data_IF_346379574809
#
_entry.id   IF_346379574809
#
_cell.length_a   1.000
_cell.length_b   1.000
_cell.length_c   1.000
_cell.angle_alpha   90.00
_cell.angle_beta   90.00
_cell.angle_gamma   90.00
#
_symmetry.space_group_name_H-M   'P 1'
#
loop_
_entity.id
_entity.type
_entity.pdbx_description
1 polymer ?
#
# COMPACT_ATOMS: atom_id res chain seq x y z
N UNK A 1 6.24 -27.64 27.35
CA UNK A 1 6.63 -26.61 25.94
C UNK A 1 5.70 -26.70 25.33
N UNK A 2 5.15 -25.81 25.08
CA UNK A 2 3.46 -25.42 24.05
C UNK A 2 3.90 -24.25 24.16
N UNK A 3 4.46 -22.97 24.88
CA UNK A 3 3.75 -21.39 24.51
C UNK A 3 4.54 -20.64 24.01
N UNK A 4 5.38 -21.56 23.05
CA UNK A 4 5.84 -20.97 21.67
C UNK A 4 5.15 -21.19 20.54
N UNK A 5 4.99 -21.94 20.27
CA UNK A 5 4.04 -22.17 18.90
C UNK A 5 2.45 -21.37 19.24
N UNK A 6 2.15 -21.73 20.23
CA UNK A 6 0.89 -20.28 20.24
C UNK A 6 0.98 -19.11 19.81
N UNK A 7 2.33 -18.66 20.56
CA UNK A 7 3.11 -17.11 20.45
C UNK A 7 3.31 -16.70 19.12
N UNK A 8 3.59 -17.83 17.72
CA UNK A 8 3.74 -17.55 16.68
C UNK A 8 2.54 -17.99 16.26
N UNK A 9 1.74 -18.32 16.39
CA UNK A 9 -0.07 -18.69 15.36
C UNK A 9 -0.32 -17.34 15.36
N UNK A 10 -0.54 -16.77 16.97
CA UNK A 10 -1.20 -15.74 17.09
C UNK A 10 -0.46 -14.33 16.49
N UNK A 11 1.04 -14.38 16.42
CA UNK A 11 1.24 -13.37 15.68
C UNK A 11 1.36 -13.45 14.03
N UNK A 12 1.39 -14.62 13.34
CA UNK A 12 0.95 -14.61 12.11
C UNK A 12 -0.24 -14.36 11.94
N UNK A 13 -1.39 -14.68 12.43
CA UNK A 13 -2.77 -13.91 12.14
C UNK A 13 -2.61 -12.49 12.37
N UNK A 14 -2.02 -12.11 13.10
CA UNK A 14 -1.72 -10.63 13.50
C UNK A 14 -1.62 -9.92 12.03
N UNK A 15 -0.46 -10.47 11.36
CA UNK A 15 0.35 -9.86 10.66
C UNK A 15 -0.17 -10.14 9.25
N UNK A 16 -0.96 -11.32 9.00
CA UNK A 16 -2.07 -11.59 7.48
C UNK A 16 -2.79 -10.41 7.91
N UNK A 17 -3.99 -10.03 8.52
CA UNK A 17 -4.52 -9.66 8.88
C UNK A 17 -4.14 -8.17 8.81
N UNK A 18 -3.05 -7.44 8.95
CA UNK A 18 -2.33 -6.17 8.99
C UNK A 18 -2.50 -5.91 7.12
N UNK A 19 -1.60 -7.25 6.66
CA UNK A 19 -1.03 -7.27 5.49
C UNK A 19 -2.07 -6.45 4.82
N UNK A 20 -3.37 -7.77 5.01
CA UNK A 20 -4.87 -7.74 4.21
C UNK A 20 -5.61 -6.07 4.11
N UNK A 21 -5.41 -5.65 5.38
CA UNK A 21 -5.68 -4.34 6.18
C UNK A 21 -4.80 -3.21 4.87
N UNK A 22 -3.82 -3.61 5.27
CA UNK A 22 -2.81 -2.49 4.27
C UNK A 22 -3.06 -2.10 2.94
N UNK A 23 -3.27 -3.64 2.57
CA UNK A 23 -3.60 -3.78 0.87
C UNK A 23 -4.91 -2.99 0.71
N UNK A 24 -6.07 -3.26 1.10
CA UNK A 24 -7.23 -2.65 1.02
C UNK A 24 -7.59 -1.08 1.37
N UNK A 25 -6.62 -0.64 2.21
CA UNK A 25 -6.51 1.12 2.49
C UNK A 25 -5.62 1.31 1.17
N UNK A 26 -4.58 0.71 0.96
CA UNK A 26 -3.57 1.63 -0.38
C UNK A 26 -4.68 1.48 -1.84
N UNK A 27 -5.65 -0.14 -2.33
CA UNK A 27 -6.53 0.16 -3.23
C UNK A 27 -7.40 1.71 -2.92
N UNK A 28 -8.04 1.60 -1.50
CA UNK A 28 -8.81 2.71 -1.61
C UNK A 28 -8.36 4.18 -1.44
N UNK A 29 -7.02 4.51 -1.24
CA UNK A 29 -6.12 5.40 -1.48
C UNK A 29 -5.92 6.04 -2.99
N UNK A 30 -5.67 4.89 -3.44
CA UNK A 30 -5.37 5.15 -4.96
C UNK A 30 -6.76 5.64 -5.70
N UNK A 31 -7.78 5.19 -5.28
CA UNK A 31 -9.46 5.12 -6.00
C UNK A 31 -9.84 6.98 -5.52
N UNK A 32 -9.40 7.41 -4.14
CA UNK A 32 -9.40 8.41 -3.28
C UNK A 32 -8.80 9.33 -4.38
N UNK A 33 -7.34 9.49 -4.93
CA UNK A 33 -6.52 10.21 -5.65
C UNK A 33 -6.67 9.90 -6.62
N UNK A 34 -7.39 9.44 -7.59
CA UNK A 34 -8.08 9.86 -8.97
C UNK A 34 -9.61 10.10 -8.79
N UNK A 35 -9.89 10.33 -7.76
CA UNK A 35 -11.61 11.03 -7.72
C UNK A 35 -10.81 12.56 -7.55
N UNK A 36 -10.14 12.61 -6.93
CA UNK A 36 -9.50 14.15 -6.42
C UNK A 36 -8.78 14.32 -7.56
N UNK A 37 -8.31 13.86 -8.36
CA UNK A 37 -7.50 14.21 -9.51
C UNK A 37 -8.63 14.48 -10.95
N UNK A 38 -9.32 13.91 -10.62
CA UNK A 38 -11.07 14.34 -11.34
C UNK A 38 -11.49 15.88 -10.88
N UNK A 39 -11.30 15.96 -9.68
CA UNK A 39 -11.64 17.33 -9.36
C UNK A 39 -11.03 18.20 -9.67
N UNK A 40 -9.65 18.17 -9.31
CA UNK A 40 -9.11 19.45 -9.87
C UNK A 40 -8.80 19.48 -11.39
N UNK A 41 -8.44 18.33 -12.09
CA UNK A 41 -8.99 18.65 -13.53
C UNK A 41 -10.15 19.50 -13.99
N UNK A 42 -11.53 19.38 -13.48
CA UNK A 42 -12.92 19.78 -13.72
C UNK A 42 -12.36 21.02 -13.38
N UNK A 43 -11.87 21.25 -12.11
CA UNK A 43 -11.50 22.88 -11.91
C UNK A 43 -10.55 23.81 -12.68
N UNK A 44 -10.01 23.23 -13.53
CA UNK A 44 -9.23 23.78 -14.49
C UNK A 44 -10.00 25.00 -15.46
N UNK A 45 -11.33 24.22 -15.66
CA UNK A 45 -12.31 25.82 -16.77
C UNK A 45 -12.56 26.86 -15.68
N UNK A 46 -12.16 26.99 -14.50
CA UNK A 46 -12.39 27.81 -13.93
C UNK A 46 -11.38 28.88 -13.84
N UNK A 47 -10.29 28.47 -14.09
CA UNK A 47 -8.93 29.19 -13.75
C UNK A 47 -8.38 29.71 -15.15
N UNK A 48 -9.22 29.84 -16.42
CA UNK A 48 -8.61 30.20 -18.12
C UNK A 48 -8.39 31.94 -17.64
N UNK A 49 -7.38 31.59 -18.31
CA UNK A 49 -6.51 33.10 -18.74
C UNK A 49 -4.86 33.06 -17.47
N UNK A 50 -4.13 34.02 -16.84
CA UNK A 50 -3.14 34.07 -16.44
C UNK A 50 -2.81 33.00 -15.40
N UNK A 51 -3.71 32.64 -14.81
CA UNK A 51 -3.68 31.51 -13.65
C UNK A 51 -3.28 29.88 -14.08
N UNK A 52 -3.12 29.77 -15.36
CA UNK A 52 -2.87 28.62 -16.15
C UNK A 52 -1.66 27.56 -16.02
N UNK A 53 -0.65 29.00 -15.81
CA UNK A 53 0.55 27.75 -15.10
C UNK A 53 0.81 27.79 -14.16
N UNK A 54 0.05 28.51 -13.16
CA UNK A 54 0.10 28.08 -11.60
C UNK A 54 -0.57 26.54 -11.70
N UNK A 55 -1.50 26.46 -12.07
CA UNK A 55 -2.45 25.73 -12.82
C UNK A 55 -1.73 24.23 -12.77
N UNK A 56 -1.08 24.43 -13.55
CA UNK A 56 -0.22 23.11 -14.44
C UNK A 56 0.82 22.84 -13.06
N UNK A 57 1.79 23.62 -12.72
CA UNK A 57 2.82 23.58 -11.79
C UNK A 57 2.22 22.91 -10.27
N UNK A 58 0.54 23.32 -9.86
CA UNK A 58 0.12 22.93 -9.09
C UNK A 58 -0.44 20.77 -9.63
N UNK A 59 -0.93 20.90 -10.48
CA UNK A 59 -1.54 19.68 -11.15
C UNK A 59 -0.22 18.89 -11.47
N UNK A 60 1.20 19.23 -11.82
CA UNK A 60 2.56 18.64 -11.69
C UNK A 60 2.88 17.76 -10.47
N UNK A 61 2.50 19.11 -9.44
CA UNK A 61 2.80 18.66 -7.78
C UNK A 61 2.32 17.60 -7.27
N UNK A 62 0.88 17.17 -7.43
CA UNK A 62 -0.15 16.81 -7.11
C UNK A 62 0.17 15.32 -7.86
N UNK A 63 0.27 15.29 -8.91
CA UNK A 63 0.77 14.34 -9.74
C UNK A 63 2.03 13.16 -8.94
N UNK A 64 2.91 14.00 -8.88
CA UNK A 64 3.96 14.08 -7.90
C UNK A 64 3.73 12.96 -6.80
N UNK A 65 3.41 14.05 -5.69
CA UNK A 65 3.10 13.67 -4.24
C UNK A 65 1.82 12.17 -4.10
N UNK A 66 0.89 12.35 -5.41
CA UNK A 66 -0.08 10.90 -5.23
C UNK A 66 0.79 9.80 -5.88
N UNK A 67 1.75 9.89 -7.01
CA UNK A 67 2.53 8.85 -7.54
C UNK A 67 3.91 8.02 -6.16
N UNK A 68 3.70 8.95 -5.27
CA UNK A 68 4.77 8.92 -3.92
C UNK A 68 4.34 8.24 -3.14
N UNK A 69 3.02 8.27 -2.62
CA UNK A 69 2.29 7.58 -1.78
C UNK A 69 1.65 6.27 -2.75
N UNK A 70 1.76 6.21 -3.76
CA UNK A 70 1.43 4.99 -4.35
C UNK A 70 2.68 4.04 -4.36
N UNK A 71 3.55 4.42 -4.46
CA UNK A 71 4.64 3.60 -4.39
C UNK A 71 5.27 3.20 -2.99
N UNK A 72 5.20 4.26 -1.86
CA UNK A 72 5.08 4.02 -0.40
C UNK A 72 4.28 2.66 -0.23
N UNK A 73 2.93 2.44 -0.66
CA UNK A 73 1.80 1.83 -0.38
C UNK A 73 2.59 0.33 -0.75
N UNK A 74 2.43 0.67 -2.07
CA UNK A 74 3.33 -1.05 -2.41
C UNK A 74 4.53 -1.62 -2.47
N UNK A 75 5.55 -0.47 -1.67
CA UNK A 75 6.39 -0.86 -0.93
C UNK A 75 6.06 -1.56 0.23
N UNK A 76 5.02 -1.23 1.33
CA UNK A 76 4.60 -1.97 2.16
C UNK A 76 3.97 -3.44 1.85
N UNK A 77 3.34 -3.39 0.75
CA UNK A 77 2.34 -4.22 0.33
C UNK A 77 3.48 -5.43 0.07
N UNK A 78 4.37 -5.09 -0.52
CA UNK A 78 5.70 -6.08 -0.78
C UNK A 78 6.44 -6.72 0.42
N UNK A 79 6.74 -5.58 1.39
CA UNK A 79 7.16 -6.07 2.58
C UNK A 79 6.40 -7.09 3.18
N UNK A 80 4.89 -6.99 3.59
CA UNK A 80 4.18 -7.53 3.76
C UNK A 80 3.89 -9.21 3.05
N UNK A 81 3.58 -9.03 2.05
CA UNK A 81 3.41 -10.09 1.23
C UNK A 81 4.83 -11.27 1.41
N UNK A 82 5.99 -10.21 1.32
CA UNK A 82 7.50 -11.50 1.43
C UNK A 82 7.33 -11.85 2.53
N UNK A 83 6.89 -11.17 3.89
CA UNK A 83 7.26 -11.61 5.46
C UNK A 83 6.12 -12.66 5.39
N UNK A 84 5.09 -12.90 4.70
CA UNK A 84 4.35 -14.44 4.77
C UNK A 84 4.56 -15.55 3.92
N UNK A 85 5.42 -15.14 2.63
CA UNK A 85 5.63 -15.85 1.94
C UNK A 85 6.93 -16.74 2.30
N UNK A 86 7.68 -16.22 2.48
CA UNK A 86 9.50 -16.53 3.09
C UNK A 86 8.98 -17.35 3.76
N UNK A 87 8.59 -17.16 5.26
CA UNK A 87 8.01 -17.71 6.01
C UNK A 87 7.23 -19.54 5.82
N UNK A 88 6.46 -19.52 4.79
CA UNK A 88 5.71 -20.96 5.00
C UNK A 88 6.95 -21.71 3.58
N UNK A 89 7.61 -21.04 2.63
CA UNK A 89 8.55 -22.24 2.62
C UNK A 89 9.72 -22.38 3.54
N UNK A 90 9.84 -21.51 4.53
CA UNK A 90 10.68 -21.85 5.87
C UNK A 90 10.04 -22.70 6.99
N UNK A 91 8.96 -22.92 7.18
CA UNK A 91 8.60 -23.99 7.82
C UNK A 91 7.78 -25.49 7.50
N UNK A 92 7.92 -25.34 5.84
CA UNK A 92 7.36 -26.34 4.82
C UNK A 92 9.36 -26.91 5.20
N UNK A 93 9.76 -26.50 4.83
CA UNK A 93 11.53 -27.07 5.12
C UNK A 93 11.65 -27.34 6.29
N UNK A 94 11.38 -26.57 7.36
CA UNK A 94 11.57 -27.05 8.74
C UNK A 94 11.09 -28.28 9.31
N UNK A 95 9.65 -27.84 8.90
CA UNK A 95 8.87 -29.53 9.43
C UNK A 95 9.29 -30.75 8.32
N UNK A 96 9.96 -30.52 7.24
CA UNK A 96 10.79 -31.38 6.31
C UNK A 96 11.77 -32.15 6.88
N UNK A 97 12.45 -31.24 7.97
CA UNK A 97 13.49 -31.99 8.74
C UNK A 97 13.30 -32.86 9.64
N UNK A 98 11.99 -32.38 10.21
CA UNK A 98 11.47 -33.32 11.69
C UNK A 98 10.84 -34.74 11.31
N UNK A 99 11.20 -35.07 10.07
CA UNK A 99 10.45 -36.61 9.87
C UNK A 99 11.28 -37.70 9.62
#
# INVERSE_FOLDING_TARGET
>A
MGNNADGLSVTYDGLDHAATNIGNQASQLERDLAELRGLVVKSQQYWEGQAQGTFHEKLQRWDKEANDIHQALQGIGHVVAQSGGTYMEGDKKAASYFH
#
